data_IF_667924269400
#
_entry.id   IF_667924269400
#
_cell.length_a   1.000
_cell.length_b   1.000
_cell.length_c   1.000
_cell.angle_alpha   90.00
_cell.angle_beta   90.00
_cell.angle_gamma   90.00
#
_symmetry.space_group_name_H-M   'P 1'
#
loop_
_entity.id
_entity.type
_entity.pdbx_description
1 polymer ?
#
# COMPACT_ATOMS: atom_id res chain seq x y z
N UNK A 1 8.73 8.87 3.51
CA UNK A 1 9.45 7.81 2.71
C UNK A 1 10.08 8.57 1.14
N UNK A 2 10.27 9.96 1.36
CA UNK A 2 11.03 10.58 0.34
C UNK A 2 12.64 10.84 0.78
N UNK A 3 12.50 10.65 2.04
CA UNK A 3 14.20 11.35 2.74
C UNK A 3 15.13 10.18 2.87
N UNK A 4 14.64 8.42 2.92
CA UNK A 4 15.18 7.43 3.00
C UNK A 4 16.36 7.31 2.00
N UNK A 5 15.93 7.32 0.51
CA UNK A 5 17.21 7.56 -0.35
C UNK A 5 18.30 8.51 -0.56
N UNK A 6 18.05 9.60 0.12
CA UNK A 6 19.09 10.59 0.38
C UNK A 6 20.31 10.13 1.27
N UNK A 7 20.31 9.41 1.99
CA UNK A 7 21.38 8.47 2.90
C UNK A 7 22.18 7.25 2.08
N UNK A 8 21.47 6.85 0.89
CA UNK A 8 21.80 5.48 0.41
C UNK A 8 22.84 5.89 -0.83
N UNK A 9 23.02 7.62 -1.36
CA UNK A 9 23.77 7.70 -2.47
C UNK A 9 24.27 9.52 -2.45
N UNK A 10 24.69 9.72 -1.72
CA UNK A 10 25.35 11.27 -1.10
C UNK A 10 25.90 11.67 -2.48
N UNK A 11 25.75 12.88 -2.77
CA UNK A 11 26.65 13.62 -3.91
C UNK A 11 25.12 14.36 -5.06
N UNK A 12 25.80 14.77 -6.51
CA UNK A 12 25.22 15.47 -7.52
C UNK A 12 24.28 14.38 -7.86
N UNK A 13 24.37 13.05 -7.75
CA UNK A 13 23.73 11.87 -8.66
C UNK A 13 22.30 11.66 -7.48
N UNK A 14 22.25 12.52 -6.28
CA UNK A 14 21.22 12.28 -5.34
C UNK A 14 20.14 13.91 -6.04
N UNK A 15 21.41 14.92 -6.43
CA UNK A 15 20.28 15.88 -6.79
C UNK A 15 19.03 15.65 -8.27
N UNK A 16 20.53 14.67 -9.17
CA UNK A 16 20.03 14.53 -11.07
C UNK A 16 18.56 13.11 -10.52
N UNK A 17 19.09 12.57 -9.60
CA UNK A 17 17.72 11.42 -9.57
C UNK A 17 16.06 12.42 -8.95
N UNK A 18 16.52 12.66 -7.34
CA UNK A 18 15.04 13.32 -6.94
C UNK A 18 14.48 14.34 -7.97
N UNK A 19 15.70 15.26 -8.62
CA UNK A 19 15.30 16.00 -9.88
C UNK A 19 14.34 15.45 -10.78
N UNK A 20 14.65 14.44 -10.98
CA UNK A 20 14.29 13.45 -12.39
C UNK A 20 12.68 12.78 -11.61
N UNK A 21 13.34 12.05 -10.92
CA UNK A 21 11.89 11.59 -9.76
C UNK A 21 10.72 12.35 -9.10
N UNK A 22 11.19 14.04 -9.12
CA UNK A 22 10.17 15.12 -8.71
C UNK A 22 9.26 15.61 -10.02
N UNK A 23 9.94 15.22 -11.43
CA UNK A 23 9.55 15.88 -12.47
C UNK A 23 8.43 14.95 -13.51
N UNK A 24 9.27 13.73 -13.00
CA UNK A 24 8.27 12.48 -13.72
C UNK A 24 7.35 12.09 -12.52
N UNK A 25 7.67 11.82 -11.29
CA UNK A 25 6.86 11.10 -10.56
C UNK A 25 5.45 12.32 -10.52
N UNK A 26 4.39 11.79 -9.78
CA UNK A 26 3.55 12.96 -9.28
C UNK A 26 3.35 13.31 -8.02
N UNK A 27 2.84 14.36 -7.59
CA UNK A 27 3.29 15.31 -6.48
C UNK A 27 2.18 14.26 -5.71
N UNK A 28 1.89 14.80 -4.42
CA UNK A 28 1.22 14.13 -3.15
C UNK A 28 -0.25 14.53 -3.14
N UNK A 29 -1.05 15.69 -3.97
CA UNK A 29 -2.17 15.89 -4.81
C UNK A 29 -2.78 14.65 -5.66
N UNK A 30 -2.15 14.35 -6.62
CA UNK A 30 -1.77 13.51 -7.35
C UNK A 30 -1.42 12.07 -7.11
N UNK A 31 -0.67 12.12 -6.15
CA UNK A 31 -0.47 10.10 -5.92
C UNK A 31 -1.57 10.08 -4.89
N UNK A 32 -2.45 11.02 -4.35
CA UNK A 32 -3.79 10.58 -3.31
C UNK A 32 -4.62 10.10 -4.20
N UNK A 33 -4.76 10.06 -5.31
CA UNK A 33 -6.04 10.28 -6.29
C UNK A 33 -6.92 9.21 -6.13
N UNK A 34 -5.99 7.62 -6.53
CA UNK A 34 -6.62 6.22 -6.47
C UNK A 34 -6.67 5.56 -4.93
N UNK A 35 -6.32 6.51 -3.97
CA UNK A 35 -6.64 6.24 -2.68
C UNK A 35 -7.79 6.45 -2.49
N UNK A 36 -7.72 7.86 -2.80
CA UNK A 36 -9.56 8.69 -2.56
C UNK A 36 -10.61 8.55 -3.02
N UNK A 37 -10.31 7.72 -4.03
CA UNK A 37 -11.31 7.15 -5.70
C UNK A 37 -11.60 5.43 -4.67
N UNK A 38 -10.70 4.81 -3.97
CA UNK A 38 -10.81 3.49 -3.61
C UNK A 38 -12.02 3.63 -2.55
N UNK A 39 -11.26 4.77 -1.42
CA UNK A 39 -12.43 5.05 -0.38
C UNK A 39 -13.72 5.83 -0.10
N UNK A 40 -14.00 6.40 -1.77
CA UNK A 40 -14.92 7.18 -1.52
C UNK A 40 -16.07 7.05 -3.07
N UNK A 41 -15.66 6.43 -3.74
CA UNK A 41 -16.40 6.66 -5.55
C UNK A 41 -17.46 5.87 -5.27
N UNK A 42 -19.04 6.09 -5.17
CA UNK A 42 -19.50 4.75 -5.42
C UNK A 42 -19.82 3.97 -6.43
N UNK A 43 -18.66 3.48 -7.37
CA UNK A 43 -18.22 2.68 -7.94
C UNK A 43 -17.70 1.53 -7.55
N UNK A 44 -17.10 1.79 -6.14
CA UNK A 44 -16.34 0.43 -5.75
C UNK A 44 -17.30 -0.27 -5.39
N UNK A 45 -18.68 0.26 -4.79
CA UNK A 45 -19.73 -0.64 -4.43
C UNK A 45 -20.15 -0.89 -5.51
N UNK A 46 -20.92 -0.42 -6.73
CA UNK A 46 -21.84 -0.50 -7.82
C UNK A 46 -20.88 -1.70 -8.27
N UNK A 47 -19.79 -1.37 -8.42
CA UNK A 47 -19.17 -2.43 -9.20
C UNK A 47 -18.95 -3.88 -8.95
N UNK A 48 -18.33 -4.23 -7.16
CA UNK A 48 -18.41 -5.26 -6.12
C UNK A 48 -16.55 -5.22 -6.45
N UNK A 49 -15.82 -4.02 -6.16
CA UNK A 49 -14.75 -4.30 -6.67
C UNK A 49 -13.87 -3.91 -5.30
N UNK A 50 -14.20 -4.90 -4.40
CA UNK A 50 -14.23 -4.74 -3.11
C UNK A 50 -12.50 -5.67 -3.07
N UNK A 51 -11.41 -5.17 -2.43
CA UNK A 51 -10.44 -6.25 -2.72
C UNK A 51 -9.75 -5.87 -3.85
N UNK A 52 -10.26 -5.50 -4.68
CA UNK A 52 -9.73 -5.00 -6.24
C UNK A 52 -8.30 -4.21 -6.18
N UNK A 53 -7.37 -4.51 -7.14
CA UNK A 53 -5.86 -3.15 -6.92
C UNK A 53 -6.46 -2.40 -7.96
N UNK A 54 -5.82 -1.09 -7.82
CA UNK A 54 -6.02 0.26 -8.94
C UNK A 54 -4.42 0.48 -9.21
N UNK A 55 -4.26 0.67 -10.77
CA UNK A 55 -3.26 1.91 -11.01
C UNK A 55 -3.44 3.32 -10.97
N UNK A 56 -4.96 2.84 -11.25
CA UNK A 56 -5.14 4.80 -11.16
C UNK A 56 -6.96 4.90 -11.24
N UNK A 57 -7.60 6.01 -10.79
CA UNK A 57 -8.95 5.85 -10.22
C UNK A 57 -9.59 4.97 -11.48
N UNK A 58 -10.29 4.71 -10.81
CA UNK A 58 -11.47 3.55 -11.92
C UNK A 58 -10.58 2.56 -13.10
N UNK A 59 -9.38 2.25 -12.78
CA UNK A 59 -8.69 1.77 -13.98
C UNK A 59 -8.08 0.14 -12.77
N UNK A 60 -8.94 -0.96 -12.88
CA UNK A 60 -8.50 -2.29 -12.09
C UNK A 60 -6.77 -2.60 -12.64
N UNK A 61 -6.45 -2.44 -11.88
CA UNK A 61 -4.61 -3.19 -12.14
C UNK A 61 -4.76 -4.62 -11.90
N UNK A 62 -3.16 -5.06 -11.60
CA UNK A 62 -3.55 -6.70 -11.26
C UNK A 62 -2.21 -6.84 -10.63
N UNK A 63 -2.28 -7.80 -10.03
CA UNK A 63 -1.03 -8.59 -9.14
C UNK A 63 -0.08 -8.94 -9.50
N UNK A 64 0.97 -8.82 -9.07
CA UNK A 64 2.06 -10.09 -9.28
C UNK A 64 1.91 -11.00 -8.66
N UNK A 65 2.11 -12.18 -9.07
CA UNK A 65 1.81 -13.65 -9.07
C UNK A 65 1.88 -14.00 -7.65
N UNK A 66 3.48 -13.54 -7.02
CA UNK A 66 3.52 -13.76 -5.54
C UNK A 66 2.18 -12.91 -4.67
N UNK A 67 2.06 -11.50 -5.20
CA UNK A 67 0.95 -11.31 -4.08
C UNK A 67 -0.64 -11.73 -5.04
N UNK A 68 -0.96 -12.51 -5.40
CA UNK A 68 -1.95 -13.42 -5.64
C UNK A 68 -1.82 -14.99 -5.54
N UNK A 69 -0.56 -14.92 -4.26
CA UNK A 69 -0.44 -16.01 -3.89
C UNK A 69 -0.87 -16.40 -2.21
N UNK A 70 -2.18 -17.24 -2.34
CA UNK A 70 -2.71 -17.19 -1.26
C UNK A 70 -1.95 -18.20 -0.09
N UNK A 71 -1.14 -18.90 -0.12
CA UNK A 71 -0.70 -19.36 0.83
C UNK A 71 0.54 -18.41 1.62
N UNK A 72 1.41 -17.77 0.49
CA UNK A 72 1.93 -17.02 0.91
C UNK A 72 1.47 -15.80 1.49
N UNK A 73 0.12 -15.10 1.44
CA UNK A 73 -0.70 -14.16 1.82
C UNK A 73 -1.07 -14.63 3.43
N UNK A 74 -1.98 -15.89 3.56
CA UNK A 74 -1.61 -17.06 4.88
C UNK A 74 -0.58 -16.59 5.63
N UNK A 75 0.35 -16.91 4.89
CA UNK A 75 1.68 -17.28 6.32
C UNK A 75 2.41 -15.92 6.37
N UNK A 76 2.17 -15.15 5.87
CA UNK A 76 2.80 -13.41 6.42
C UNK A 76 1.33 -13.27 7.27
N UNK A 77 0.41 -13.48 7.02
CA UNK A 77 -0.68 -12.60 8.10
C UNK A 77 -0.53 -13.68 9.46
N UNK A 78 -0.09 -15.07 9.38
CA UNK A 78 0.28 -15.56 11.19
C UNK A 78 1.09 -15.13 11.66
N UNK A 79 2.66 -14.54 10.07
CA UNK A 79 3.87 -14.47 10.98
C UNK A 79 3.69 -13.10 12.16
N UNK A 80 3.22 -12.15 10.94
CA UNK A 80 2.47 -11.05 11.05
C UNK A 80 1.87 -10.98 12.78
N UNK A 81 0.59 -11.52 13.11
CA UNK A 81 0.45 -11.82 14.00
C UNK A 81 1.46 -11.83 15.42
N UNK A 82 2.02 -13.75 14.96
CA UNK A 82 2.44 -13.85 15.89
C UNK A 82 4.27 -12.74 16.49
N UNK A 83 4.75 -12.23 15.79
CA UNK A 83 5.60 -10.88 15.94
C UNK A 83 4.83 -9.85 16.61
N UNK A 84 3.28 -9.59 16.52
CA UNK A 84 2.71 -8.63 16.95
C UNK A 84 2.77 -8.99 18.45
N UNK A 85 2.05 -10.12 18.63
CA UNK A 85 1.69 -10.96 19.64
C UNK A 85 3.03 -11.34 20.90
N UNK A 86 4.07 -11.48 19.85
CA UNK A 86 5.09 -11.61 20.69
C UNK A 86 5.83 -10.24 21.81
N UNK A 87 5.81 -9.28 20.92
CA UNK A 87 6.14 -7.60 21.02
C UNK A 87 5.67 -6.65 21.87
N UNK A 88 4.22 -6.96 21.94
CA UNK A 88 3.34 -6.15 22.49
C UNK A 88 1.87 -7.05 23.17
N UNK A 89 1.83 -8.27 23.48
CA UNK A 89 1.50 -9.09 24.11
C UNK A 89 0.11 -9.35 23.37
N UNK A 90 -0.61 -10.24 23.86
CA UNK A 90 -1.85 -11.22 23.11
C UNK A 90 -2.85 -10.05 23.45
N UNK A 91 -2.94 -9.14 23.97
CA UNK A 91 -4.30 -7.83 23.70
C UNK A 91 -3.89 -7.18 23.10
N UNK A 92 -2.80 -7.45 22.13
CA UNK A 92 -2.38 -6.12 21.13
C UNK A 92 -3.08 -6.06 19.48
N UNK A 93 -3.53 -7.22 19.41
CA UNK A 93 -4.53 -7.22 18.12
C UNK A 93 -6.19 -7.17 18.67
N UNK A 94 -7.05 -5.73 18.11
CA UNK A 94 -8.47 -5.86 18.31
C UNK A 94 -9.13 -6.67 17.07
N UNK A 95 -10.58 -7.77 17.31
CA UNK A 95 -11.18 -7.96 16.51
C UNK A 95 -11.84 -6.60 15.53
N UNK A 96 -11.58 -6.36 14.51
CA UNK A 96 -12.64 -5.68 13.64
C UNK A 96 -13.82 -6.40 13.17
N UNK A 97 -14.07 -7.59 13.38
CA UNK A 97 -15.52 -8.20 13.09
C UNK A 97 -16.28 -7.09 12.90
N UNK A 98 -17.86 -7.25 12.22
CA UNK A 98 -18.59 -6.66 13.29
C UNK A 98 -19.26 -7.21 14.46
N UNK A 99 -19.40 -6.29 15.68
CA UNK A 99 -19.85 -6.86 16.81
C UNK A 99 -21.48 -7.11 16.35
N UNK A 100 -22.12 -8.40 16.53
CA UNK A 100 -23.16 -8.90 16.00
C UNK A 100 -24.60 -8.15 16.98
#
# INVERSE_FOLDING_TARGET
>A
MQQQWKEAFPGLLDKLLTTAMLTIGRDAEQGCFSALYAATSPEIVEKDWNGYYFTDPGQPGKESGQASDPGLGYALWYLSELIIKDRLGQGALVDWGPTV
#
